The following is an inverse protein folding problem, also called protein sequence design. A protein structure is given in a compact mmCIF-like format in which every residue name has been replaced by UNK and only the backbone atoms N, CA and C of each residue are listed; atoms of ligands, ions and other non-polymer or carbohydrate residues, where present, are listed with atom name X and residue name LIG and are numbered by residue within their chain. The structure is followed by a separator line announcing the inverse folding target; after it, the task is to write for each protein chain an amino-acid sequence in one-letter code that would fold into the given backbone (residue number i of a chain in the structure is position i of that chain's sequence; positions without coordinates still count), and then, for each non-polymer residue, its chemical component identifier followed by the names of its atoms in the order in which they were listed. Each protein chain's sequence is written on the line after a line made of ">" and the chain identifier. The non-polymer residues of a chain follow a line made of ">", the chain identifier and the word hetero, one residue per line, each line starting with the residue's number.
data_IF_529355139940
#
_entry.id   IF_529355139940
#
_cell.length_a   1.000
_cell.length_b   1.000
_cell.length_c   1.000
_cell.angle_alpha   90.00
_cell.angle_beta   90.00
_cell.angle_gamma   90.00
#
_symmetry.space_group_name_H-M   'P 1'
#
loop_
_entity.id
_entity.type
_entity.pdbx_description
1 polymer ?
#
# COMPACT_ATOMS: atom_id res chain seq x y z
N UNK A 1 -1.69 17.08 -30.04
CA UNK A 1 -1.74 17.06 -28.39
C UNK A 1 -1.86 15.47 -28.20
N UNK A 2 -1.00 15.24 -27.25
CA UNK A 2 -1.07 13.81 -26.59
C UNK A 2 -1.87 13.87 -25.57
N UNK A 3 -2.73 13.09 -25.21
CA UNK A 3 -4.23 12.96 -24.31
C UNK A 3 -3.15 11.71 -23.67
N UNK A 4 -3.17 11.85 -22.54
CA UNK A 4 -2.67 10.95 -21.28
C UNK A 4 -3.91 10.19 -21.31
N UNK A 5 -3.94 8.56 -21.47
CA UNK A 5 -5.19 7.64 -20.59
C UNK A 5 -5.34 7.54 -19.31
N UNK A 6 -6.28 6.69 -19.00
CA UNK A 6 -6.80 6.67 -17.74
C UNK A 6 -5.70 5.50 -17.28
N UNK A 7 -5.29 4.74 -18.31
CA UNK A 7 -4.37 3.76 -18.02
C UNK A 7 -3.10 4.00 -17.64
N UNK A 8 -2.39 4.83 -18.80
CA UNK A 8 -1.36 6.11 -18.27
C UNK A 8 -1.51 6.39 -17.23
N UNK A 9 -2.08 6.89 -16.54
CA UNK A 9 -2.30 8.33 -15.47
C UNK A 9 -2.67 7.05 -13.72
N UNK A 10 -3.58 5.81 -13.99
CA UNK A 10 -2.83 5.06 -13.25
C UNK A 10 -1.93 4.29 -13.08
N UNK A 11 -0.58 3.96 -14.00
CA UNK A 11 0.59 2.99 -14.50
C UNK A 11 1.52 4.48 -13.65
N UNK A 12 1.31 5.59 -14.00
CA UNK A 12 2.45 7.04 -13.50
C UNK A 12 1.66 6.79 -11.70
N UNK A 13 0.64 6.78 -11.41
CA UNK A 13 0.19 6.82 -9.67
C UNK A 13 0.75 5.88 -9.15
N UNK A 14 0.76 4.88 -9.54
CA UNK A 14 1.20 3.12 -8.74
C UNK A 14 2.32 3.04 -8.74
N UNK A 15 3.20 3.99 -9.92
CA UNK A 15 4.74 3.22 -10.04
C UNK A 15 5.08 4.62 -8.41
N UNK A 16 4.57 5.78 -8.17
CA UNK A 16 5.06 6.58 -6.78
C UNK A 16 4.94 5.55 -5.60
N UNK A 17 4.92 4.51 -5.78
CA UNK A 17 4.70 3.73 -4.15
C UNK A 17 6.40 2.95 -3.87
N UNK A 18 6.63 3.11 -5.21
CA UNK A 18 8.34 2.44 -5.67
C UNK A 18 9.27 3.06 -4.83
N UNK A 19 9.15 4.34 -4.46
CA UNK A 19 10.39 5.45 -3.85
C UNK A 19 9.62 6.05 -2.68
N UNK A 20 10.19 6.24 -1.60
CA UNK A 20 9.66 7.03 -0.19
C UNK A 20 10.20 8.24 -0.54
N UNK A 21 10.54 8.89 -1.92
CA UNK A 21 10.73 10.08 -2.12
C UNK A 21 8.95 10.63 -2.61
N UNK A 22 9.10 9.72 -3.74
CA UNK A 22 7.39 9.80 -4.66
C UNK A 22 6.05 9.15 -3.60
N UNK A 23 6.22 8.46 -2.73
CA UNK A 23 5.37 8.17 -1.87
C UNK A 23 3.87 8.94 -1.64
N UNK A 24 4.64 10.17 -0.75
CA UNK A 24 3.61 11.27 -0.95
C UNK A 24 2.73 11.38 -1.99
N UNK A 25 2.87 11.80 -3.29
CA UNK A 25 2.56 12.04 -3.84
C UNK A 25 1.02 11.13 -4.65
N UNK A 26 1.42 10.02 -4.18
CA UNK A 26 0.53 8.69 -4.53
C UNK A 26 -0.76 9.00 -3.33
N UNK A 27 -0.32 8.88 -2.20
CA UNK A 27 -1.03 9.83 -1.15
C UNK A 27 -2.16 10.46 -1.43
N UNK A 28 -1.44 12.05 -2.22
CA UNK A 28 -2.24 12.89 -2.22
C UNK A 28 -3.37 12.97 -3.15
N UNK A 29 -3.48 11.45 -3.86
CA UNK A 29 -4.45 11.36 -4.61
C UNK A 29 -5.32 10.21 -4.09
N UNK A 30 -5.44 9.88 -2.50
CA UNK A 30 -6.24 9.20 -2.30
C UNK A 30 -7.11 10.15 -0.76
N UNK A 31 -8.11 10.24 -1.17
CA UNK A 31 -9.38 10.36 -0.17
C UNK A 31 -9.00 10.69 1.09
N UNK A 32 -9.19 11.66 2.01
CA UNK A 32 -9.14 11.92 3.39
C UNK A 32 -9.86 10.92 4.23
N UNK A 33 -11.26 10.97 3.35
CA UNK A 33 -12.06 10.04 3.88
C UNK A 33 -12.68 8.80 3.31
N UNK A 34 -11.40 8.29 2.53
CA UNK A 34 -11.34 7.01 1.65
C UNK A 34 -11.69 6.16 2.96
N UNK A 35 -12.37 4.87 2.44
CA UNK A 35 -13.37 3.58 2.79
C UNK A 35 -11.87 2.37 2.03
N UNK A 36 -11.23 2.47 3.44
CA UNK A 36 -9.73 1.19 3.10
C UNK A 36 -9.92 0.22 3.80
N UNK A 37 -10.52 -1.28 3.51
CA UNK A 37 -10.78 -2.35 3.84
C UNK A 37 -9.29 -3.02 3.64
N UNK A 38 -8.08 -3.11 4.87
CA UNK A 38 -7.07 -4.22 4.84
C UNK A 38 -7.93 -5.88 5.17
N UNK A 39 -7.62 -6.58 4.31
CA UNK A 39 -8.32 -7.84 3.92
C UNK A 39 -7.63 -9.01 5.20
N UNK A 40 -8.09 -9.87 6.17
CA UNK A 40 -7.29 -10.52 6.66
C UNK A 40 -7.29 -10.83 8.43
N UNK A 41 -6.81 -11.73 8.60
CA UNK A 41 -6.76 -12.02 10.24
C UNK A 41 -5.54 -11.67 10.80
N UNK A 42 -4.76 -10.83 10.17
CA UNK A 42 -2.88 -9.90 10.50
C UNK A 42 -3.16 -9.10 11.18
N UNK A 43 -2.32 -8.51 11.89
CA UNK A 43 -2.47 -7.42 13.19
C UNK A 43 -2.81 -6.29 12.45
N UNK A 44 -2.84 -6.21 11.03
CA UNK A 44 -3.04 -4.75 10.14
C UNK A 44 -4.48 -4.84 9.48
N UNK A 45 -4.72 -6.29 9.34
CA UNK A 45 -6.34 -6.53 8.95
C UNK A 45 -7.50 -5.41 9.59
N UNK A 46 -8.20 -4.97 9.31
CA UNK A 46 -9.54 -3.56 9.22
C UNK A 46 -10.03 -2.98 8.62
N UNK A 47 -10.79 -2.10 8.60
CA UNK A 47 -11.86 -1.22 8.00
C UNK A 47 -11.08 0.35 8.09
N UNK A 48 -10.82 1.17 7.60
CA UNK A 48 -10.28 2.69 7.76
C UNK A 48 -11.16 3.59 6.99
N UNK A 49 -11.79 4.57 7.80
CA UNK A 49 -12.38 5.50 7.14
C UNK A 49 -11.69 6.86 6.91
N UNK A 50 -10.33 6.45 7.80
CA UNK A 50 -9.84 8.21 7.38
C UNK A 50 -8.00 7.54 7.02
N UNK A 51 -7.72 8.30 5.78
CA UNK A 51 -6.49 8.17 5.24
C UNK A 51 -4.73 8.41 6.19
N UNK A 52 -5.26 9.66 7.42
CA UNK A 52 -4.38 9.44 8.43
C UNK A 52 -4.14 8.49 9.06
N UNK A 53 -5.22 8.04 9.56
CA UNK A 53 -5.76 6.70 10.87
C UNK A 53 -5.06 5.96 10.05
N UNK A 54 -5.03 5.08 8.45
CA UNK A 54 -4.67 4.17 8.18
C UNK A 54 -3.20 4.44 7.84
N UNK A 55 -2.86 5.00 7.28
CA UNK A 55 -0.99 5.00 6.91
C UNK A 55 -0.17 5.13 8.35
N UNK A 56 -1.31 5.66 9.43
CA UNK A 56 -0.44 5.29 10.84
C UNK A 56 -0.61 4.42 11.36
N UNK A 57 -1.63 3.14 11.53
CA UNK A 57 -2.20 2.35 11.74
C UNK A 57 -1.07 1.05 10.91
N UNK A 58 -0.73 0.95 9.88
CA UNK A 58 -0.40 0.42 8.88
C UNK A 58 1.15 0.92 8.66
N UNK A 59 1.23 1.42 7.01
CA UNK A 59 3.06 2.08 6.79
C UNK A 59 3.72 2.57 7.88
N UNK A 60 2.92 3.92 8.58
CA UNK A 60 4.09 4.14 9.53
C UNK A 60 4.30 3.40 10.79
N UNK A 61 3.33 2.73 11.08
CA UNK A 61 3.65 1.45 12.43
C UNK A 61 5.34 0.44 11.64
N UNK A 62 4.59 -0.13 10.26
CA UNK A 62 5.66 -0.76 9.99
C UNK A 62 7.13 -0.01 9.56
N UNK A 63 7.10 1.12 9.19
CA UNK A 63 8.25 2.02 9.26
C UNK A 63 8.60 2.12 10.04
N UNK A 64 8.39 2.37 11.65
CA UNK A 64 8.24 2.76 12.60
C UNK A 64 9.01 1.50 13.84
N UNK A 65 8.65 0.41 13.48
CA UNK A 65 9.07 -0.74 14.49
C UNK A 65 9.32 -2.07 13.67
N UNK A 66 8.82 -2.53 12.38
CA UNK A 66 9.32 -3.68 12.08
C UNK A 66 9.88 -3.53 10.41
N UNK A 67 9.81 -2.67 9.83
CA UNK A 67 10.25 -2.39 8.31
C UNK A 67 10.74 -0.89 8.50
N UNK A 68 12.31 -1.27 8.87
CA UNK A 68 13.06 0.27 8.70
C UNK A 68 13.09 0.70 7.77
N UNK A 69 12.68 2.10 7.15
CA UNK A 69 13.39 2.64 6.07
C UNK A 69 11.49 2.50 5.12
N UNK A 70 10.84 1.78 5.50
CA UNK A 70 9.31 1.86 4.96
C UNK A 70 9.40 0.39 4.05
N UNK A 71 7.96 0.53 3.79
CA UNK A 71 7.47 -0.45 3.00
C UNK A 71 7.43 0.36 1.20
N UNK A 72 8.58 -0.51 0.56
CA UNK A 72 8.42 -0.14 -0.74
C UNK A 72 7.72 -0.59 -1.83
N UNK A 73 6.46 -0.12 -2.60
CA UNK A 73 5.80 -1.47 -3.44
C UNK A 73 5.94 -1.10 -5.04
N UNK A 74 6.36 -2.39 -5.44
CA UNK A 74 6.64 -2.13 -7.13
C UNK A 74 5.60 -2.72 -7.67
N UNK A 75 4.90 -2.09 -8.85
CA UNK A 75 3.91 -2.95 -9.51
C UNK A 75 4.18 -4.22 -10.30
N UNK A 76 3.60 -5.05 -10.06
CA UNK A 76 3.83 -6.18 -11.29
C UNK A 76 2.61 -6.23 -12.49
N UNK A 77 1.17 -6.31 -12.09
CA UNK A 77 0.49 -5.64 -13.01
C UNK A 77 -0.13 -5.06 -12.95
N UNK A 78 -1.26 -4.29 -13.67
CA UNK A 78 -2.19 -3.48 -13.59
C UNK A 78 -3.21 -3.57 -14.65
N UNK A 79 -4.62 -3.39 -13.96
CA UNK A 79 -5.52 -4.03 -14.75
C UNK A 79 -6.73 -2.32 -13.99
N UNK A 80 -7.14 -1.71 -15.52
CA UNK A 80 -8.00 -0.77 -15.42
C UNK A 80 -9.34 -1.10 -15.70
N UNK A 81 -10.75 -1.09 -14.99
CA UNK A 81 -11.76 -1.02 -16.17
C UNK A 81 -12.64 -0.32 -15.00
N UNK A 82 -13.08 1.05 -16.09
CA UNK A 82 -13.94 1.94 -15.63
C UNK A 82 -13.15 2.85 -14.47
N UNK A 83 -13.97 2.89 -13.58
CA UNK A 83 -13.37 3.61 -12.01
C UNK A 83 -12.56 3.08 -11.11
N UNK A 84 -12.19 1.35 -11.55
CA UNK A 84 -11.76 0.36 -10.89
C UNK A 84 -10.82 -0.01 -11.28
N UNK A 85 -9.43 0.17 -10.41
CA UNK A 85 -7.69 -0.35 -10.82
C UNK A 85 -7.45 -1.24 -10.20
N UNK A 86 -7.36 -2.17 -10.93
CA UNK A 86 -6.38 -3.71 -9.72
C UNK A 86 -5.19 -3.53 -9.99
N UNK A 87 -4.41 -2.95 -8.92
CA UNK A 87 -2.75 -3.30 -8.97
C UNK A 87 -2.43 -4.61 -8.13
N UNK A 88 -1.79 -5.00 -8.35
CA UNK A 88 -1.09 -6.27 -8.18
C UNK A 88 0.64 -5.87 -7.76
N UNK A 89 1.18 -5.68 -6.47
CA UNK A 89 2.13 -5.03 -5.76
C UNK A 89 2.89 -6.07 -5.37
N UNK A 90 4.59 -5.74 -4.92
CA UNK A 90 5.42 -6.65 -4.77
C UNK A 90 6.29 -5.98 -3.81
N UNK A 91 6.27 -6.06 -2.19
CA UNK A 91 7.51 -5.28 -1.66
C UNK A 91 9.02 -6.11 -1.75
N UNK A 92 10.04 -4.96 -1.66
CA UNK A 92 11.41 -5.36 -1.66
C UNK A 92 12.23 -4.55 -0.36
N UNK A 93 11.82 -4.21 0.75
CA UNK A 93 12.03 -4.15 2.10
C UNK A 93 12.83 -5.27 2.67
N UNK A 94 13.37 -4.73 3.78
CA UNK A 94 14.37 -5.45 4.92
C UNK A 94 13.43 -5.32 6.40
N UNK A 95 13.29 -6.52 6.91
CA UNK A 95 12.69 -6.21 8.19
C UNK A 95 13.53 -5.63 9.23
N UNK A 96 13.84 -5.26 10.40
CA UNK A 96 14.43 -5.14 11.71
C UNK A 96 15.44 -6.12 11.57
N UNK A 97 14.77 -7.05 11.97
CA UNK A 97 15.91 -8.25 11.99
C UNK A 97 16.69 -9.14 11.03
N UNK A 98 16.21 -7.96 9.33
CA UNK A 98 17.64 -8.56 8.45
C UNK A 98 16.79 -9.23 7.61
N UNK A 99 15.71 -9.74 7.60
CA UNK A 99 14.75 -10.82 6.66
C UNK A 99 14.15 -9.75 5.40
N UNK A 100 14.20 -10.39 4.39
CA UNK A 100 13.40 -9.86 3.63
C UNK A 100 11.64 -10.03 4.10
N UNK A 101 11.22 -8.60 3.74
CA UNK A 101 9.83 -8.09 3.70
C UNK A 101 9.19 -8.31 2.52
N UNK A 102 9.32 -9.50 1.60
CA UNK A 102 9.18 -9.39 0.49
C UNK A 102 7.54 -10.05 0.06
N UNK A 103 6.64 -9.37 0.15
CA UNK A 103 5.00 -9.42 0.38
C UNK A 103 4.57 -9.61 -1.56
N UNK A 104 3.78 -9.89 -1.55
CA UNK A 104 2.57 -9.51 -2.46
C UNK A 104 1.31 -9.28 -2.05
N UNK A 105 0.90 -8.58 -2.84
CA UNK A 105 -0.61 -7.59 -2.56
C UNK A 105 -1.47 -7.48 -3.73
N UNK A 106 -2.45 -7.33 -3.21
CA UNK A 106 -3.22 -7.33 -4.43
C UNK A 106 -4.71 -6.19 -4.00
N UNK A 107 -4.86 -4.51 -4.67
CA UNK A 107 -5.14 -3.53 -4.19
C UNK A 107 -6.46 -3.53 -5.16
N UNK A 108 -8.03 -3.80 -4.74
CA UNK A 108 -9.33 -3.15 -6.01
C UNK A 108 -9.37 -1.72 -5.54
N UNK A 109 -8.97 -1.15 -6.01
CA UNK A 109 -9.24 0.35 -5.98
C UNK A 109 -10.28 1.24 -6.53
N UNK A 110 -11.15 1.75 -6.25
CA UNK A 110 -11.98 2.78 -7.28
C UNK A 110 -11.85 3.82 -7.03
N UNK A 111 -11.94 4.37 -7.77
CA UNK A 111 -11.42 6.04 -8.41
C UNK A 111 -12.85 6.65 -8.55
N UNK A 112 -13.02 8.23 -7.99
CA UNK A 112 -14.12 9.49 -8.56
C UNK A 112 -12.90 10.10 -9.08
N UNK A 113 -13.26 10.42 -9.97
CA UNK A 113 -12.30 11.36 -11.13
C UNK A 113 -10.58 10.52 -10.78
N UNK A 114 -10.19 11.57 -10.29
CA UNK A 114 -8.45 11.32 -10.07
C UNK A 114 -8.28 10.76 -8.98
N UNK A 115 -9.16 10.16 -7.81
CA UNK A 115 -9.16 10.34 -6.49
C UNK A 115 -9.81 8.72 -6.12
N UNK A 116 -8.55 8.25 -5.36
CA UNK A 116 -8.99 7.15 -4.36
C UNK A 116 -9.75 7.18 -3.40
N UNK A 117 -11.24 6.42 -3.66
CA UNK A 117 -12.32 6.49 -2.82
C UNK A 117 -12.36 5.46 -1.93
N UNK A 118 -12.23 4.45 -2.18
CA UNK A 118 -12.55 2.93 -2.00
C UNK A 118 -11.30 1.95 -2.07
N UNK A 119 -11.00 1.13 -1.37
CA UNK A 119 -9.83 -0.10 -1.47
C UNK A 119 -9.78 -0.90 -0.90
N UNK A 120 -9.97 -2.03 -1.77
CA UNK A 120 -9.89 -3.54 -1.01
C UNK A 120 -8.23 -3.80 -1.18
N UNK A 121 -7.56 -4.20 0.13
CA UNK A 121 -6.57 -4.82 0.27
C UNK A 121 -6.31 -6.34 0.33
N UNK A 122 -5.47 -7.25 -0.47
CA UNK A 122 -5.41 -8.38 -0.03
C UNK A 122 -3.65 -8.13 -0.37
N UNK A 123 -3.12 -9.03 1.30
CA UNK A 123 -1.99 -9.60 1.22
C UNK A 123 -1.32 -10.84 2.13
N UNK A 124 -0.30 -11.12 1.94
CA UNK A 124 -0.07 -12.10 2.60
C UNK A 124 -0.07 -12.02 4.05
N UNK A 125 -1.24 -12.44 4.32
CA UNK A 125 -1.52 -12.66 6.16
C UNK A 125 -0.53 -13.00 6.98
N UNK A 126 -0.07 -13.91 6.52
CA UNK A 126 1.30 -14.88 7.48
C UNK A 126 2.36 -13.93 6.87
N UNK A 127 3.24 -13.24 6.46
CA UNK A 127 4.44 -12.43 6.29
C UNK A 127 4.04 -11.62 6.96
N UNK A 128 2.75 -10.51 7.09
CA UNK A 128 2.71 -9.44 8.28
C UNK A 128 2.60 -9.72 9.11
N UNK A 129 1.85 -10.80 9.24
CA UNK A 129 1.63 -11.42 11.02
C UNK A 129 3.19 -11.83 11.80
N UNK A 130 4.01 -12.19 11.49
CA UNK A 130 5.31 -13.01 11.31
C UNK A 130 6.38 -11.61 11.43
N UNK A 131 6.39 -10.74 10.45
CA UNK A 131 7.12 -9.82 10.75
C UNK A 131 6.52 -8.77 11.78
N UNK A 132 5.50 -8.42 11.97
CA UNK A 132 5.55 -7.95 13.66
C UNK A 132 5.27 -8.34 14.51
N UNK A 133 5.37 -9.80 14.96
CA UNK A 133 5.69 -10.26 15.90
C UNK A 133 7.00 -10.61 16.30
N UNK A 134 7.97 -10.68 15.09
CA UNK A 134 9.49 -11.08 15.22
C UNK A 134 9.73 -9.76 15.96
N UNK A 135 9.32 -8.34 15.05
CA UNK A 135 10.05 -7.22 14.86
C UNK A 135 9.91 -6.22 15.60
N UNK A 136 8.44 -5.69 16.10
CA UNK A 136 7.97 -4.95 16.51
C UNK A 136 8.07 -5.36 18.33
N UNK A 137 8.62 -4.03 18.86
CA UNK A 137 8.99 -3.81 20.26
C UNK A 137 10.30 -4.77 20.55
N UNK A 138 11.33 -4.91 19.32
CA UNK A 138 12.27 -5.83 20.02
C UNK A 138 13.30 -4.82 19.38
N UNK A 139 14.31 -4.79 20.51
CA UNK A 139 15.80 -3.93 20.26
C UNK A 139 16.34 -3.81 18.97
N UNK A 140 16.72 -2.70 18.38
CA UNK A 140 16.85 -2.57 16.67
C UNK A 140 18.39 -2.79 16.73
#
# INVERSE_FOLDING_TARGET
>A
MIMTTTRDDRIALFAKLQDSATQPQFWDRVADDVDWTVEGTHPLAGRYHDKAQFIEATFARLAGQAVPGGVKLEVTHLYVDGDTTIAELHSTSKTKEGADFANDYCWVCRFDGDIIVEVRAHVDSMMVAYTILRNEGQPG
#
